data_IF_197780854568
#
_entry.id   IF_197780854568
#
_cell.length_a   1.000
_cell.length_b   1.000
_cell.length_c   1.000
_cell.angle_alpha   90.00
_cell.angle_beta   90.00
_cell.angle_gamma   90.00
#
_symmetry.space_group_name_H-M   'P 1'
#
loop_
_entity.id
_entity.type
_entity.pdbx_description
1 polymer ?
#
# COMPACT_ATOMS: atom_id res chain seq x y z
N UNK A 1 -9.53 -4.45 7.12
CA UNK A 1 -8.73 -4.90 8.62
C UNK A 1 -8.23 -6.61 7.84
N UNK A 2 -7.35 -6.58 8.95
CA UNK A 2 -6.77 -8.09 8.76
C UNK A 2 -7.51 -8.98 9.31
N UNK A 3 -7.93 -10.46 8.39
CA UNK A 3 -8.92 -11.67 9.28
C UNK A 3 -8.00 -12.35 9.19
N UNK A 4 -8.07 -13.46 10.36
CA UNK A 4 -7.12 -14.48 11.13
C UNK A 4 -5.44 -14.31 11.08
N UNK A 5 -5.56 -13.65 10.09
CA UNK A 5 -3.56 -13.76 10.28
C UNK A 5 -2.77 -12.19 9.65
N UNK A 6 -1.94 -11.56 9.99
CA UNK A 6 -1.33 -10.38 9.19
C UNK A 6 -0.21 -11.11 8.34
N UNK A 7 0.19 -10.32 7.00
CA UNK A 7 1.06 -10.77 6.09
C UNK A 7 2.25 -9.48 6.50
N UNK A 8 1.92 -8.59 7.06
CA UNK A 8 3.18 -7.56 7.38
C UNK A 8 3.19 -6.77 8.62
N UNK A 9 4.27 -6.23 9.32
CA UNK A 9 4.29 -5.32 10.00
C UNK A 9 3.73 -4.35 9.74
N UNK A 10 2.75 -3.26 10.34
CA UNK A 10 1.82 -2.61 10.31
C UNK A 10 0.56 -2.55 9.25
N UNK A 11 0.17 -4.04 9.14
CA UNK A 11 -1.27 -4.00 8.62
C UNK A 11 -2.54 -3.54 9.58
N UNK A 12 -3.53 -2.99 9.28
CA UNK A 12 -4.30 -2.51 9.72
C UNK A 12 -5.44 -3.50 10.49
N UNK A 13 -5.25 -3.90 11.85
CA UNK A 13 -6.31 -4.70 12.28
C UNK A 13 -7.68 -4.08 12.95
N UNK A 14 -7.58 -3.39 13.42
CA UNK A 14 -8.47 -2.58 13.94
C UNK A 14 -8.33 -1.08 13.94
N UNK A 15 -9.74 -0.09 13.88
CA UNK A 15 -9.58 1.12 14.81
C UNK A 15 -10.53 1.73 16.04
N UNK A 16 -9.81 2.41 16.45
CA UNK A 16 -10.32 2.83 17.67
C UNK A 16 -11.02 4.66 17.25
N UNK A 17 -12.66 4.74 17.42
CA UNK A 17 -12.33 5.74 17.76
C UNK A 17 -13.39 6.42 18.99
N UNK A 18 -12.65 7.68 19.22
CA UNK A 18 -12.75 8.74 20.55
C UNK A 18 -13.09 9.90 20.08
N UNK A 19 -13.40 10.34 21.00
CA UNK A 19 -14.19 11.90 20.88
C UNK A 19 -12.46 12.86 20.80
N UNK A 20 -11.48 12.81 21.41
CA UNK A 20 -10.13 13.37 20.59
C UNK A 20 -9.16 12.29 20.06
N UNK A 21 -8.00 12.81 19.47
CA UNK A 21 -7.15 11.88 18.76
C UNK A 21 -6.20 11.70 19.77
N UNK A 22 -6.22 11.96 20.83
CA UNK A 22 -4.97 11.52 22.38
C UNK A 22 -5.67 10.80 22.87
N UNK A 23 -7.09 10.51 23.56
CA UNK A 23 -8.00 9.25 23.92
C UNK A 23 -7.92 8.01 22.78
N UNK A 24 -7.90 8.62 21.74
CA UNK A 24 -8.00 7.17 20.52
C UNK A 24 -6.49 6.73 20.33
N UNK A 25 -5.51 7.08 20.76
CA UNK A 25 -4.16 7.14 20.47
C UNK A 25 -3.81 6.47 21.82
N UNK A 26 -3.92 6.87 23.11
CA UNK A 26 -3.78 6.38 24.43
C UNK A 26 -4.98 4.49 24.47
N UNK A 27 -6.37 4.97 23.63
CA UNK A 27 -6.52 3.73 23.81
C UNK A 27 -6.48 2.42 23.17
N UNK A 28 -6.37 2.83 21.84
CA UNK A 28 -5.23 2.23 20.56
C UNK A 28 -3.93 1.22 21.24
N UNK A 29 -3.11 1.78 22.39
CA UNK A 29 -2.06 1.58 23.16
C UNK A 29 -1.81 0.61 23.72
N UNK A 30 -3.12 0.34 24.09
CA UNK A 30 -4.01 -0.58 25.47
C UNK A 30 -4.35 -1.69 24.89
N UNK A 31 -4.51 -1.84 23.69
CA UNK A 31 -5.23 -3.26 22.53
C UNK A 31 -4.31 -3.92 22.81
N UNK A 32 -4.31 -5.63 23.43
CA UNK A 32 -3.33 -6.68 23.35
C UNK A 32 -4.02 -7.35 22.36
N UNK A 33 -3.23 -7.51 21.94
CA UNK A 33 -3.04 -8.84 20.27
C UNK A 33 -2.43 -10.09 20.54
N UNK A 34 -2.78 -10.88 21.12
CA UNK A 34 -1.87 -12.30 21.01
C UNK A 34 -1.21 -12.88 19.67
N UNK A 35 -0.35 -13.03 19.10
CA UNK A 35 -0.08 -14.03 18.14
C UNK A 35 0.42 -15.11 18.16
N UNK A 36 -0.01 -15.81 17.25
CA UNK A 36 1.45 -17.37 16.83
C UNK A 36 2.03 -16.71 15.43
N UNK A 37 3.27 -17.12 16.19
CA UNK A 37 4.00 -16.76 14.77
C UNK A 37 3.73 -17.44 13.69
N UNK A 38 4.00 -17.37 12.55
CA UNK A 38 3.77 -17.80 11.19
C UNK A 38 5.41 -17.52 10.18
N UNK A 39 6.00 -18.66 9.46
CA UNK A 39 6.94 -18.31 8.79
C UNK A 39 6.76 -17.32 7.80
N UNK A 40 8.25 -16.44 7.43
CA UNK A 40 7.82 -15.15 7.09
C UNK A 40 9.17 -15.14 6.02
N UNK A 41 8.43 -14.48 4.45
CA UNK A 41 9.13 -14.24 3.89
C UNK A 41 9.83 -12.67 3.45
N UNK A 42 10.87 -12.42 3.84
CA UNK A 42 11.60 -11.04 4.02
C UNK A 42 11.88 -10.44 3.27
N UNK A 43 12.93 -11.43 2.62
CA UNK A 43 14.08 -10.85 1.31
C UNK A 43 13.49 -11.06 0.06
N UNK A 44 13.95 -10.63 -1.31
CA UNK A 44 13.76 -10.62 -2.78
C UNK A 44 14.54 -12.61 -2.74
N UNK A 45 15.70 -12.43 -2.16
CA UNK A 45 16.20 -13.98 -2.53
C UNK A 45 15.45 -15.26 -1.76
N UNK A 46 14.74 -15.11 -0.24
CA UNK A 46 13.86 -15.51 0.35
C UNK A 46 12.53 -15.88 -0.50
N UNK A 47 12.33 -14.54 -1.53
CA UNK A 47 10.90 -14.80 -1.94
C UNK A 47 11.39 -16.01 -3.31
N UNK A 48 12.26 -15.94 -4.19
CA UNK A 48 12.89 -16.44 -4.87
C UNK A 48 12.95 -18.17 -4.83
N UNK A 49 13.57 -17.94 -3.44
CA UNK A 49 13.58 -19.89 -3.01
C UNK A 49 12.71 -20.43 -2.74
N UNK A 50 11.71 -19.45 -2.70
CA UNK A 50 10.16 -20.50 -2.45
C UNK A 50 9.17 -19.91 -3.23
N UNK A 51 9.86 -19.53 -4.67
CA UNK A 51 9.19 -19.06 -5.38
C UNK A 51 7.75 -18.82 -5.29
N UNK A 52 8.04 -17.46 -4.54
CA UNK A 52 6.34 -16.48 -4.30
C UNK A 52 6.62 -15.72 -4.92
N UNK A 53 5.96 -15.40 -5.97
CA UNK A 53 6.39 -13.92 -6.76
C UNK A 53 4.57 -13.53 -7.01
N UNK A 54 4.41 -11.99 -7.37
CA UNK A 54 3.32 -11.44 -7.82
C UNK A 54 3.45 -11.58 -9.47
N UNK A 55 2.37 -11.84 -10.07
CA UNK A 55 2.62 -11.95 -11.77
C UNK A 55 3.40 -12.91 -12.58
N UNK A 56 3.35 -12.59 -13.67
CA UNK A 56 4.17 -13.72 -14.67
C UNK A 56 5.64 -12.73 -15.08
N UNK A 57 6.52 -13.32 -15.50
CA UNK A 57 7.96 -12.92 -16.13
C UNK A 57 7.69 -11.74 -17.10
N UNK A 58 8.04 -10.76 -16.57
CA UNK A 58 8.14 -9.78 -17.76
C UNK A 58 9.59 -9.98 -18.21
N UNK A 59 9.03 -10.21 -19.86
CA UNK A 59 10.69 -10.06 -20.67
C UNK A 59 10.39 -9.89 -21.57
N UNK A 60 11.64 -9.14 -22.06
CA UNK A 60 12.13 -7.93 -23.32
C UNK A 60 13.13 -8.55 -23.65
N UNK A 61 13.15 -8.99 -25.19
CA UNK A 61 14.63 -9.08 -26.19
C UNK A 61 14.30 -8.31 -27.38
N UNK A 62 15.67 -8.32 -27.64
CA UNK A 62 16.11 -7.93 -28.58
C UNK A 62 17.29 -8.12 -29.63
N UNK A 63 17.12 -8.64 -30.65
CA UNK A 63 18.14 -9.29 -31.60
C UNK A 63 18.73 -10.95 -31.06
N UNK A 64 19.66 -10.82 -31.03
CA UNK A 64 20.16 -12.29 -30.54
C UNK A 64 21.24 -12.41 -29.40
N UNK A 65 21.37 -12.46 -28.38
CA UNK A 65 21.91 -12.21 -27.30
C UNK A 65 23.33 -12.98 -26.98
N UNK A 66 22.73 -14.19 -27.59
CA UNK A 66 23.66 -15.98 -27.45
C UNK A 66 24.67 -15.73 -28.35
N UNK A 67 24.43 -15.08 -29.67
CA UNK A 67 25.04 -14.88 -30.93
C UNK A 67 26.40 -14.07 -29.93
N UNK A 68 25.88 -13.12 -29.73
CA UNK A 68 26.69 -11.94 -29.08
C UNK A 68 27.84 -12.65 -27.92
N UNK A 69 27.77 -13.15 -27.04
CA UNK A 69 28.06 -13.44 -26.48
C UNK A 69 29.44 -14.88 -26.51
N UNK A 70 28.94 -15.36 -27.69
CA UNK A 70 29.45 -16.41 -28.17
C UNK A 70 30.78 -15.58 -28.93
N UNK A 71 31.01 -14.62 -29.14
CA UNK A 71 31.95 -13.81 -30.01
C UNK A 71 32.57 -12.61 -29.07
N UNK A 72 32.19 -12.31 -28.06
CA UNK A 72 32.65 -11.17 -27.04
C UNK A 72 33.58 -11.30 -26.16
N UNK A 73 34.78 -10.17 -27.02
CA UNK A 73 36.18 -9.85 -26.17
C UNK A 73 36.35 -10.25 -24.76
N UNK A 74 35.42 -9.74 -24.17
CA UNK A 74 35.21 -9.69 -22.58
C UNK A 74 33.93 -10.07 -22.09
N UNK A 75 34.12 -10.80 -20.80
CA UNK A 75 32.77 -10.73 -19.57
C UNK A 75 32.41 -10.29 -19.16
N UNK A 76 31.83 -9.36 -18.00
CA UNK A 76 32.10 -9.06 -16.97
C UNK A 76 30.50 -9.36 -16.39
N UNK A 77 30.77 -9.88 -14.98
CA UNK A 77 29.10 -10.53 -14.23
C UNK A 77 29.73 -9.67 -13.00
N UNK A 78 28.12 -9.02 -12.65
CA UNK A 78 28.28 -9.01 -11.27
C UNK A 78 26.57 -8.78 -10.87
N UNK A 79 26.35 -8.49 -9.76
CA UNK A 79 24.71 -8.28 -8.61
C UNK A 79 24.92 -6.81 -8.17
N UNK A 80 24.14 -5.80 -8.22
CA UNK A 80 23.34 -4.77 -7.65
C UNK A 80 22.77 -4.94 -6.78
N UNK A 81 22.37 -4.37 -5.72
CA UNK A 81 21.12 -4.08 -4.77
C UNK A 81 20.77 -2.24 -4.59
N UNK A 82 19.60 -2.03 -4.60
CA UNK A 82 19.17 -0.56 -4.62
C UNK A 82 18.29 -0.63 -3.53
N UNK A 83 18.52 -0.10 -2.27
CA UNK A 83 17.33 -0.18 -1.14
C UNK A 83 16.14 0.33 -1.68
N UNK A 84 14.66 0.71 -0.90
CA UNK A 84 13.99 1.45 -0.74
C UNK A 84 13.98 2.82 -0.79
N UNK A 85 12.99 3.42 -0.72
CA UNK A 85 12.92 4.97 -0.45
C UNK A 85 11.41 5.21 0.09
N UNK A 86 11.61 5.88 1.04
CA UNK A 86 10.30 6.66 1.63
C UNK A 86 9.52 8.13 1.25
N UNK A 87 8.18 8.38 0.67
CA UNK A 87 8.65 9.58 -0.30
C UNK A 87 8.59 10.80 0.74
N UNK A 88 8.26 10.52 2.02
CA UNK A 88 8.58 11.69 3.03
C UNK A 88 7.79 12.95 2.85
N UNK A 89 6.68 12.78 2.17
CA UNK A 89 5.36 13.99 2.48
C UNK A 89 5.69 14.58 3.04
N UNK A 90 5.94 16.45 3.64
CA UNK A 90 5.48 16.48 5.04
C UNK A 90 4.04 16.74 5.05
N UNK A 91 2.60 16.55 4.61
CA UNK A 91 1.80 16.31 4.79
C UNK A 91 1.43 15.11 4.80
N UNK A 92 1.66 14.27 6.23
CA UNK A 92 1.22 12.92 6.05
C UNK A 92 -0.28 12.77 5.64
N UNK A 93 -0.81 10.99 5.15
CA UNK A 93 -2.23 11.23 4.88
C UNK A 93 -3.06 11.70 5.86
N UNK A 94 -4.12 11.92 5.23
CA UNK A 94 -5.21 12.79 5.95
C UNK A 94 -6.11 12.57 5.62
N UNK A 95 -7.46 11.89 6.17
CA UNK A 95 -8.88 12.10 5.17
C UNK A 95 -9.68 13.04 6.45
N UNK A 96 -10.97 14.15 5.62
CA UNK A 96 -12.39 14.01 6.70
C UNK A 96 -13.26 13.27 5.87
N UNK A 97 -14.32 12.53 6.89
CA UNK A 97 -15.12 12.03 5.96
C UNK A 97 -16.51 12.72 6.78
N UNK A 98 -17.58 13.14 6.11
CA UNK A 98 -18.69 14.13 6.65
C UNK A 98 -19.73 13.47 6.16
N UNK A 99 -20.72 12.35 6.68
CA UNK A 99 -22.10 12.00 6.33
C UNK A 99 -23.19 12.68 6.53
N UNK A 100 -23.70 12.70 5.35
CA UNK A 100 -24.91 13.62 4.92
C UNK A 100 -26.16 12.56 5.21
N UNK A 101 -27.74 13.68 4.36
CA UNK A 101 -28.55 12.19 4.80
C UNK A 101 -28.28 10.77 3.85
N UNK A 102 -29.34 10.40 3.87
CA UNK A 102 -29.64 8.92 2.86
C UNK A 102 -28.25 8.48 2.47
N UNK A 103 -27.47 8.27 3.82
CA UNK A 103 -26.00 7.82 3.25
C UNK A 103 -25.17 7.91 2.49
N UNK A 104 -25.18 9.52 2.52
CA UNK A 104 -24.38 10.27 1.46
C UNK A 104 -23.14 10.63 2.41
N UNK A 105 -21.82 10.26 1.75
CA UNK A 105 -20.71 10.74 2.14
C UNK A 105 -19.45 11.67 1.40
N UNK A 106 -19.31 12.67 1.88
CA UNK A 106 -18.09 14.03 1.48
C UNK A 106 -17.08 13.65 2.56
N UNK A 107 -16.16 13.25 1.21
CA UNK A 107 -14.54 12.87 1.62
C UNK A 107 -13.45 14.21 1.36
N UNK A 108 -13.18 14.74 2.31
CA UNK A 108 -12.15 15.75 2.10
C UNK A 108 -10.57 15.28 2.11
N UNK A 109 -9.73 14.39 1.59
CA UNK A 109 -8.73 13.98 1.49
C UNK A 109 -7.12 14.42 0.48
N UNK A 110 -6.13 14.30 1.32
CA UNK A 110 -4.94 14.65 0.63
C UNK A 110 -4.72 12.81 0.26
N UNK A 111 -4.39 13.58 -1.43
CA UNK A 111 -4.77 11.92 -1.87
C UNK A 111 -4.59 12.37 -3.55
N UNK A 112 -3.57 11.22 -4.48
CA UNK A 112 -3.50 11.64 -5.48
C UNK A 112 -4.66 11.13 -6.80
N UNK A 113 -5.62 10.27 -5.89
CA UNK A 113 -6.52 9.86 -6.86
C UNK A 113 -8.00 9.65 -6.15
N UNK A 114 -8.99 11.13 -6.64
CA UNK A 114 -9.81 10.73 -5.63
C UNK A 114 -10.96 9.71 -5.97
N UNK A 115 -10.75 9.48 -7.33
CA UNK A 115 -11.85 8.38 -7.85
C UNK A 115 -11.54 7.23 -7.64
N UNK A 116 -10.36 6.80 -7.29
CA UNK A 116 -9.91 5.67 -6.51
C UNK A 116 -10.33 5.41 -5.04
N UNK A 117 -10.15 6.50 -3.81
CA UNK A 117 -10.73 6.73 -2.89
C UNK A 117 -12.50 6.65 -3.05
N UNK A 118 -13.01 6.93 -3.57
CA UNK A 118 -14.59 7.03 -3.82
C UNK A 118 -14.91 6.11 -3.85
N UNK A 119 -14.70 5.33 -4.74
CA UNK A 119 -15.16 4.24 -5.34
C UNK A 119 -14.88 2.67 -4.10
N UNK A 120 -13.37 2.92 -3.62
CA UNK A 120 -13.34 1.86 -2.15
C UNK A 120 -14.36 2.09 -1.20
N UNK A 121 -14.67 3.71 -0.71
CA UNK A 121 -15.32 3.92 0.08
C UNK A 121 -17.01 3.23 -0.75
N UNK A 122 -17.59 3.62 -1.43
CA UNK A 122 -18.65 3.16 -2.10
C UNK A 122 -18.45 1.32 -1.70
N UNK A 123 -17.64 0.65 -2.20
CA UNK A 123 -17.65 -0.55 -2.35
C UNK A 123 -17.69 -1.05 -0.65
N UNK A 124 -16.79 -0.65 0.10
CA UNK A 124 -16.63 -1.12 1.46
C UNK A 124 -18.07 -1.03 1.81
N UNK A 125 -18.91 0.52 2.27
CA UNK A 125 -20.23 0.78 2.62
C UNK A 125 -21.15 -0.11 2.06
N UNK A 126 -21.08 -1.00 0.44
CA UNK A 126 -22.39 -1.21 -0.35
C UNK A 126 -23.13 -0.59 -0.52
N UNK A 127 -22.64 0.58 -0.68
CA UNK A 127 -23.48 1.69 -1.56
C UNK A 127 -23.26 2.28 -2.94
N UNK A 128 -24.53 2.96 -3.82
CA UNK A 128 -24.24 3.53 -5.10
C UNK A 128 -22.78 4.44 -4.98
N UNK A 129 -22.05 4.15 -6.21
CA UNK A 129 -20.78 5.45 -6.04
C UNK A 129 -21.55 7.08 -6.34
N UNK A 130 -22.58 7.24 -6.87
CA UNK A 130 -23.09 8.56 -6.75
C UNK A 130 -23.45 8.54 -5.27
N UNK A 131 -23.47 8.15 -4.02
CA UNK A 131 -23.60 8.59 -2.93
C UNK A 131 -21.93 9.08 -2.32
N UNK A 132 -21.14 9.62 -3.24
CA UNK A 132 -19.44 9.03 -2.32
C UNK A 132 -19.03 10.40 -3.26
N UNK A 133 -18.58 11.46 -2.61
CA UNK A 133 -17.88 12.14 -3.36
C UNK A 133 -17.01 12.19 -2.74
N UNK A 134 -15.29 12.77 -3.38
CA UNK A 134 -14.42 12.66 -2.72
C UNK A 134 -13.74 14.16 -3.32
N UNK A 135 -13.67 15.39 -2.38
CA UNK A 135 -12.89 16.34 -2.57
C UNK A 135 -11.20 16.41 -2.35
N UNK A 136 -10.39 17.14 -2.83
CA UNK A 136 -9.35 17.75 -2.58
C UNK A 136 -9.29 19.11 -3.08
N UNK A 137 -8.34 19.86 -2.37
CA UNK A 137 -8.13 20.89 -2.39
C UNK A 137 -6.06 21.17 -3.13
N UNK A 138 -5.33 20.43 -2.21
CA UNK A 138 -3.78 20.84 -2.74
C UNK A 138 -3.58 19.04 -1.97
N UNK A 139 -2.10 18.67 -2.22
CA UNK A 139 -2.13 17.51 -1.33
C UNK A 139 -0.02 18.58 -1.02
N UNK A 140 -0.08 18.28 0.94
CA UNK A 140 1.22 18.68 0.88
C UNK A 140 2.83 17.54 0.33
N UNK A 141 2.74 17.18 -0.85
CA UNK A 141 3.38 16.08 -1.20
C UNK A 141 2.77 15.01 -1.73
N UNK A 142 3.46 14.23 -2.26
CA UNK A 142 2.65 12.90 -2.35
C UNK A 142 3.58 11.91 -2.78
N UNK A 143 4.09 12.08 -3.89
CA UNK A 143 5.63 12.00 -5.18
C UNK A 143 5.05 10.54 -5.22
N UNK A 144 3.53 9.58 -5.28
CA UNK A 144 3.19 8.21 -5.99
C UNK A 144 2.70 7.58 -4.57
N UNK A 145 3.18 8.09 -3.34
CA UNK A 145 2.64 7.20 -2.16
C UNK A 145 1.24 7.40 -1.86
#
# INVERSE_FOLDING_TARGET
FAIKEVLTVGQVIAVVVAETQDLARKAAAQVRIEYEPLPAILTIEEAIAAESFIGDEARIVTGDPDAVFATAAHIVEGEMRIGGQEHFYLENNTSLVVPGENNEFTIYSSTQNPTKTSNFVAHVLGIPKNRVVCKIKRCGGGFGG
#
